data_IF_318981413740
#
_entry.id   IF_318981413740
#
_cell.length_a   1.000
_cell.length_b   1.000
_cell.length_c   1.000
_cell.angle_alpha   90.00
_cell.angle_beta   90.00
_cell.angle_gamma   90.00
#
_symmetry.space_group_name_H-M   'P 1'
#
loop_
_entity.id
_entity.type
_entity.pdbx_description
1 polymer ?
#
# COMPACT_ATOMS: atom_id res chain seq x y z
N UNK A 1 -2.62 17.49 8.69
CA UNK A 1 -1.76 18.17 9.50
C UNK A 1 -1.20 16.67 11.00
N UNK A 2 -2.11 16.22 11.66
CA UNK A 2 -1.90 15.81 12.43
C UNK A 2 -1.22 13.95 12.01
N UNK A 3 -1.34 13.72 10.49
CA UNK A 3 -1.13 12.47 9.96
C UNK A 3 0.67 12.59 9.38
N UNK A 4 0.83 14.29 8.63
CA UNK A 4 1.88 14.53 8.18
C UNK A 4 3.41 14.53 9.15
N UNK A 5 3.15 15.02 10.69
CA UNK A 5 3.96 14.84 11.63
C UNK A 5 4.33 13.61 12.23
N UNK A 6 2.99 12.67 12.48
CA UNK A 6 3.63 11.30 12.36
C UNK A 6 4.39 10.74 11.19
N UNK A 7 4.33 10.84 10.17
CA UNK A 7 4.92 9.70 9.08
C UNK A 7 6.10 10.22 9.09
N UNK A 8 6.69 12.05 8.99
CA UNK A 8 7.63 12.71 8.99
C UNK A 8 8.75 12.14 10.55
N UNK A 9 8.06 11.48 11.66
CA UNK A 9 9.10 10.39 12.66
C UNK A 9 9.14 9.16 12.54
N UNK A 10 8.16 9.13 11.88
CA UNK A 10 7.53 6.94 11.68
C UNK A 10 8.45 6.70 10.54
N UNK A 11 8.93 7.48 9.54
CA UNK A 11 9.70 7.28 8.06
C UNK A 11 10.64 7.55 7.99
N UNK A 12 11.62 7.11 7.30
CA UNK A 12 13.10 7.85 7.11
C UNK A 12 12.71 8.86 5.77
N UNK A 13 13.69 9.64 6.13
CA UNK A 13 13.57 10.90 5.06
C UNK A 13 13.38 10.39 4.02
N UNK A 14 14.09 9.18 2.91
CA UNK A 14 13.90 8.50 1.96
C UNK A 14 12.50 8.30 1.65
N UNK A 15 11.75 7.15 2.59
CA UNK A 15 10.24 7.24 1.94
C UNK A 15 9.56 8.20 2.88
N UNK A 16 9.46 9.18 3.32
CA UNK A 16 8.68 9.90 3.52
C UNK A 16 8.71 10.75 2.34
N UNK A 17 9.72 10.85 1.33
CA UNK A 17 9.54 12.18 0.24
C UNK A 17 8.91 11.38 -0.67
N UNK A 18 9.42 9.66 -1.22
CA UNK A 18 8.99 8.47 -1.99
C UNK A 18 7.31 8.99 -1.43
N UNK A 19 6.61 8.30 -0.20
CA UNK A 19 5.50 9.02 0.18
C UNK A 19 4.74 9.83 -0.52
N UNK A 20 5.10 11.15 -0.58
CA UNK A 20 4.83 12.32 -0.96
C UNK A 20 4.67 12.39 -2.82
N UNK A 21 5.71 11.97 -3.21
CA UNK A 21 5.98 12.16 -4.80
C UNK A 21 4.52 10.64 -4.94
N UNK A 22 3.85 9.65 -4.31
CA UNK A 22 2.95 9.23 -4.75
C UNK A 22 1.69 9.56 -4.31
N UNK A 23 1.47 10.18 -2.87
CA UNK A 23 0.33 11.60 -3.27
C UNK A 23 0.33 12.15 -4.00
N UNK A 24 1.31 12.67 -4.33
CA UNK A 24 1.22 13.89 -5.59
C UNK A 24 0.68 13.07 -6.88
N UNK A 25 0.98 12.11 -7.40
CA UNK A 25 1.03 11.65 -8.53
C UNK A 25 -0.99 10.71 -8.54
N UNK A 26 -0.60 10.09 -7.20
CA UNK A 26 -2.30 9.29 -7.05
C UNK A 26 -2.67 9.66 -5.32
N UNK A 27 -3.48 10.67 -5.23
CA UNK A 27 -3.54 10.97 -3.80
C UNK A 27 -4.60 9.28 -3.30
N UNK A 28 -5.28 8.84 -3.77
CA UNK A 28 -6.13 7.49 -3.90
C UNK A 28 -5.47 6.00 -3.27
N UNK A 29 -4.44 6.33 -3.88
CA UNK A 29 -2.92 5.62 -3.38
C UNK A 29 -1.63 5.55 -2.43
N UNK A 30 -1.34 6.92 -2.38
CA UNK A 30 -0.69 7.24 -0.97
C UNK A 30 -1.52 7.13 -0.06
N UNK A 31 -2.88 7.43 0.10
CA UNK A 31 -3.40 7.45 1.22
C UNK A 31 -3.82 5.91 2.17
N UNK A 32 -3.72 5.01 0.48
CA UNK A 32 -3.74 3.28 1.26
C UNK A 32 -2.32 3.46 1.64
N UNK A 33 -1.30 3.84 1.15
CA UNK A 33 0.05 3.46 1.44
C UNK A 33 0.08 4.13 2.65
N UNK A 34 -0.02 5.37 2.98
CA UNK A 34 0.21 5.70 4.44
C UNK A 34 -0.95 5.09 5.76
N UNK A 35 -1.78 4.37 4.89
CA UNK A 35 -2.43 3.79 6.17
C UNK A 35 -1.96 2.08 6.31
N UNK A 36 -0.89 1.90 5.52
CA UNK A 36 -0.45 0.79 5.65
C UNK A 36 1.18 0.89 6.38
N UNK A 37 1.47 1.79 6.48
CA UNK A 37 2.82 2.21 7.11
C UNK A 37 2.30 2.40 8.77
N UNK A 38 1.47 3.55 8.93
CA UNK A 38 0.59 3.48 10.25
C UNK A 38 0.89 2.13 10.60
N UNK A 39 0.11 1.16 10.02
CA UNK A 39 -0.04 -0.04 10.89
C UNK A 39 1.19 -0.61 10.92
N UNK A 40 2.13 -0.67 10.15
CA UNK A 40 3.04 -1.49 10.04
C UNK A 40 3.98 -0.69 11.24
N UNK A 41 3.98 0.58 11.66
CA UNK A 41 4.59 1.24 12.95
C UNK A 41 4.03 0.57 14.27
N UNK A 42 2.84 0.39 13.96
CA UNK A 42 1.86 0.33 15.25
C UNK A 42 2.26 -1.37 15.41
N UNK A 43 2.32 -1.98 14.98
CA UNK A 43 3.11 -3.29 15.07
C UNK A 43 4.39 -2.97 15.50
N UNK A 44 5.28 -2.54 14.78
CA UNK A 44 6.81 -2.93 15.32
C UNK A 44 7.58 -2.01 16.05
N UNK A 45 6.66 -0.90 16.08
CA UNK A 45 7.10 0.40 16.71
C UNK A 45 8.24 0.71 16.86
N UNK A 46 8.81 0.56 15.59
CA UNK A 46 10.10 1.07 15.54
C UNK A 46 10.03 2.26 13.60
N UNK A 47 11.21 3.07 13.87
CA UNK A 47 11.33 3.54 12.73
C UNK A 47 11.29 2.91 10.99
N UNK A 48 10.55 3.24 10.12
CA UNK A 48 10.52 2.51 9.13
C UNK A 48 11.42 2.69 7.91
N UNK A 49 12.62 1.95 7.60
CA UNK A 49 13.37 1.98 6.70
C UNK A 49 13.06 2.38 5.20
N UNK A 50 13.72 2.50 4.64
CA UNK A 50 13.34 2.59 2.66
C UNK A 50 13.04 1.45 1.59
N UNK A 51 14.22 0.68 2.71
CA UNK A 51 13.95 -0.57 2.11
C UNK A 51 12.86 -1.31 2.71
N UNK A 52 12.35 -1.34 3.79
CA UNK A 52 10.95 -1.95 4.49
C UNK A 52 9.45 -0.99 3.87
N UNK A 53 9.52 0.31 3.18
CA UNK A 53 9.31 1.13 2.39
C UNK A 53 8.79 0.19 1.39
N UNK A 54 9.53 0.23 0.38
CA UNK A 54 9.80 -0.90 -0.78
C UNK A 54 9.14 -2.00 -0.41
N UNK A 55 9.47 -2.70 0.23
CA UNK A 55 8.55 -4.39 0.62
C UNK A 55 7.28 -3.98 1.23
N UNK A 56 7.10 -2.91 1.69
CA UNK A 56 5.13 -2.75 1.49
C UNK A 56 4.60 -2.12 0.83
N UNK A 57 5.69 -1.50 -0.26
CA UNK A 57 5.02 -1.11 -2.03
C UNK A 57 4.85 -2.73 -2.88
N UNK A 58 5.83 -3.49 -2.26
CA UNK A 58 5.73 -4.91 -3.34
C UNK A 58 4.85 -5.69 -2.91
N UNK A 59 4.27 -5.65 -1.46
CA UNK A 59 3.44 -6.60 -1.03
C UNK A 59 1.71 -5.90 -1.35
N UNK A 60 1.86 -4.65 -1.69
CA UNK A 60 0.40 -4.06 -2.15
C UNK A 60 0.41 -4.55 -3.43
N UNK A 61 1.29 -3.97 -4.24
CA UNK A 61 1.20 -4.41 -6.09
C UNK A 61 0.68 -6.04 -5.59
N UNK A 62 1.54 -6.63 -5.03
CA UNK A 62 1.19 -8.23 -5.34
C UNK A 62 -0.07 -8.32 -4.53
N UNK A 63 -0.61 -8.09 -3.71
CA UNK A 63 -2.17 -8.33 -3.45
C UNK A 63 -2.97 -7.73 -4.53
N UNK A 64 -2.78 -6.89 -5.01
CA UNK A 64 -3.73 -5.82 -6.09
C UNK A 64 -3.80 -7.15 -7.53
N UNK A 65 -2.40 -7.22 -7.86
CA UNK A 65 -2.78 -8.94 -8.75
C UNK A 65 -3.25 -9.84 -8.56
N UNK A 66 -3.67 -10.49 -7.32
CA UNK A 66 -3.61 -11.40 -6.73
C UNK A 66 -5.30 -11.10 -6.66
N UNK A 67 -5.95 -10.18 -6.59
CA UNK A 67 -7.59 -9.03 -6.56
C UNK A 67 -7.62 -9.69 -7.73
N UNK A 68 -7.04 -9.35 -8.91
CA UNK A 68 -7.51 -9.11 -10.12
C UNK A 68 -7.54 -10.69 -10.63
N UNK A 69 -6.39 -11.83 -10.11
CA UNK A 69 -6.70 -12.34 -10.57
C UNK A 69 -7.89 -13.62 -10.10
N UNK A 70 -8.59 -13.15 -8.99
CA UNK A 70 -9.65 -14.16 -8.43
C UNK A 70 -10.93 -13.38 -9.10
N UNK A 71 -10.70 -11.85 -9.70
CA UNK A 71 -11.99 -11.64 -10.27
C UNK A 71 -12.34 -12.02 -11.85
N UNK A 72 -10.84 -12.24 -12.03
CA UNK A 72 -10.90 -12.94 -13.11
C UNK A 72 -11.37 -14.29 -13.15
N UNK A 73 -11.09 -15.15 -12.74
CA UNK A 73 -11.86 -16.16 -11.84
C UNK A 73 -12.96 -16.40 -11.46
N UNK A 74 -13.73 -15.78 -11.17
CA UNK A 74 -15.64 -15.59 -11.02
C UNK A 74 -16.40 -15.20 -12.01
N UNK A 75 -15.62 -14.33 -12.53
CA UNK A 75 -16.08 -14.17 -13.93
C UNK A 75 -16.11 -15.36 -15.24
N UNK A 76 -15.47 -15.98 -14.93
CA UNK A 76 -15.17 -16.86 -15.64
C UNK A 76 -16.27 -18.57 -15.36
N UNK A 77 -16.35 -18.58 -14.07
CA UNK A 77 -17.25 -19.87 -13.74
C UNK A 77 -18.72 -19.33 -13.46
N UNK A 78 -19.24 -18.33 -13.46
CA UNK A 78 -20.21 -17.38 -13.38
C UNK A 78 -20.92 -17.76 -15.33
N UNK A 79 -20.40 -17.81 -16.77
CA UNK A 79 -20.73 -17.95 -17.95
C UNK A 79 -20.59 -19.25 -18.10
N UNK A 80 -20.63 -20.41 -17.65
CA UNK A 80 -20.88 -21.79 -17.55
C UNK A 80 -22.00 -22.59 -17.11
N UNK A 81 -23.10 -21.75 -16.93
CA UNK A 81 -24.10 -22.16 -16.81
C UNK A 81 -25.24 -22.32 -18.10
N UNK A 82 -25.79 -23.23 -18.40
CA UNK A 82 -26.94 -23.73 -19.60
C UNK A 82 -26.17 -23.61 -20.86
N UNK A 83 -25.38 -24.60 -21.59
CA UNK A 83 -25.72 -25.45 -22.62
C UNK A 83 -26.28 -26.45 -23.02
#
# INVERSE_FOLDING_TARGET
MKNEDLLSRILSKNAFDRLNRIKSLNSKEGDKIETLLINKFNMNRRIITDDEFIEILNENEKQKEKMQVIFKRRNRDDDLEDI
#
